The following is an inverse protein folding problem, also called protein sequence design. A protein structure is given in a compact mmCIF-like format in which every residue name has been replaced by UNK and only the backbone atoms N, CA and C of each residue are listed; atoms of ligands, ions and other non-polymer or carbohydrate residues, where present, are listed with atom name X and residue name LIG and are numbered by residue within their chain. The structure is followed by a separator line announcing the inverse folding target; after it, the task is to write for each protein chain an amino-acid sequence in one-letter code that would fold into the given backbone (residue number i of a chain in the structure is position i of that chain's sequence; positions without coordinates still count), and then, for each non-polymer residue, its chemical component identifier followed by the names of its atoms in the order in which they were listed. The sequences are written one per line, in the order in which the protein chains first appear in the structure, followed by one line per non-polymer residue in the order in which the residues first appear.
data_IF_392958263087
#
_entry.id   IF_392958263087
#
_cell.length_a   1.000
_cell.length_b   1.000
_cell.length_c   1.000
_cell.angle_alpha   90.00
_cell.angle_beta   90.00
_cell.angle_gamma   90.00
#
_symmetry.space_group_name_H-M   'P 1'
#
loop_
_entity.id
_entity.type
_entity.pdbx_description
1 polymer ?
#
# COMPACT_ATOMS: atom_id res chain seq x y z
N UNK A 1 -15.55 1.69 8.10
CA UNK A 1 -14.08 1.18 7.95
C UNK A 1 -13.46 1.12 6.49
N UNK A 2 -12.33 1.34 6.41
CA UNK A 2 -11.50 1.24 4.88
C UNK A 2 -12.17 0.09 4.04
N UNK A 3 -11.85 0.14 2.60
CA UNK A 3 -11.97 -1.01 1.43
C UNK A 3 -11.01 -0.90 0.33
N UNK A 4 -10.77 -2.15 0.20
CA UNK A 4 -10.51 -2.16 -1.03
C UNK A 4 -11.10 -2.35 -2.14
N UNK A 5 -10.78 -1.20 -3.27
CA UNK A 5 -11.59 -1.40 -4.60
C UNK A 5 -10.65 -2.07 -5.78
N UNK A 6 -11.09 -2.62 -6.04
CA UNK A 6 -10.23 -3.43 -7.15
C UNK A 6 -10.83 -2.58 -8.80
N UNK A 7 -10.38 -2.01 -9.59
CA UNK A 7 -10.55 -1.39 -10.56
C UNK A 7 -10.04 -2.80 -12.22
N UNK A 8 -10.59 -2.76 -13.34
CA UNK A 8 -10.24 -3.30 -14.16
C UNK A 8 -9.39 -2.00 -14.78
N UNK A 9 -8.31 -2.72 -16.00
CA UNK A 9 -7.59 -1.86 -16.45
C UNK A 9 -7.14 -2.38 -17.67
N UNK A 10 -7.08 -2.36 -18.98
CA UNK A 10 -6.84 -2.86 -20.13
C UNK A 10 -5.86 -3.58 -20.58
N UNK A 11 -4.74 -3.32 -19.29
CA UNK A 11 -3.90 -4.34 -18.99
C UNK A 11 -4.17 -5.63 -17.83
N UNK A 12 -5.23 -5.56 -17.42
CA UNK A 12 -5.37 -6.64 -16.28
C UNK A 12 -6.22 -5.68 -14.83
N UNK A 13 -5.55 -5.85 -13.51
CA UNK A 13 -6.61 -5.50 -12.43
C UNK A 13 -5.35 -4.84 -11.71
N UNK A 14 -5.86 -3.62 -11.21
CA UNK A 14 -5.46 -2.77 -9.66
C UNK A 14 -5.95 -2.76 -8.46
N UNK A 15 -5.73 -2.69 -7.34
CA UNK A 15 -6.40 -2.36 -6.60
C UNK A 15 -6.28 -1.02 -5.58
N UNK A 16 -6.86 -0.22 -4.94
CA UNK A 16 -6.89 0.84 -4.20
C UNK A 16 -6.99 0.19 -2.73
N UNK A 17 -6.57 0.96 -1.75
CA UNK A 17 -6.84 0.79 -0.52
C UNK A 17 -7.75 2.09 -0.12
N UNK A 18 -8.11 2.00 0.24
CA UNK A 18 -9.33 3.34 0.97
C UNK A 18 -9.68 3.52 1.77
N UNK A 19 -9.31 4.50 3.00
CA UNK A 19 -9.88 4.71 4.14
C UNK A 19 -11.15 5.28 4.47
N UNK A 20 -11.56 5.18 5.57
CA UNK A 20 -12.93 5.28 6.09
C UNK A 20 -13.92 6.31 6.00
N UNK A 21 -12.44 7.37 5.29
CA UNK A 21 -12.72 8.82 4.24
C UNK A 21 -13.20 9.13 2.75
N UNK A 22 -13.22 7.70 2.49
CA UNK A 22 -12.54 8.05 0.76
C UNK A 22 -11.96 8.21 -0.14
N UNK A 23 -10.59 8.47 1.47
CA UNK A 23 -9.36 9.11 0.28
C UNK A 23 -8.51 7.32 0.52
N UNK A 24 -7.97 7.43 -1.12
CA UNK A 24 -6.72 6.31 -1.22
C UNK A 24 -5.96 7.15 -0.48
N UNK A 25 -5.38 5.53 0.57
CA UNK A 25 -3.98 5.68 0.91
C UNK A 25 -3.31 4.75 0.18
N UNK A 26 -3.43 3.40 -0.46
CA UNK A 26 -2.64 2.92 -1.34
C UNK A 26 -2.75 2.15 -2.57
N UNK A 27 -2.20 1.39 -3.11
CA UNK A 27 -2.46 1.88 -4.26
C UNK A 27 -1.45 0.29 -5.07
N UNK A 28 -1.93 -0.72 -5.90
CA UNK A 28 -1.05 -2.36 -5.97
C UNK A 28 -0.48 -1.68 -7.64
N UNK A 29 0.18 -2.87 -7.68
CA UNK A 29 0.48 -2.79 -9.62
C UNK A 29 -0.70 -3.21 -9.57
N UNK A 30 -0.32 -3.72 -11.44
CA UNK A 30 -1.36 -4.11 -12.49
C UNK A 30 -0.89 -5.57 -12.41
N UNK A 31 -1.96 -6.34 -11.43
CA UNK A 31 -1.73 -7.64 -12.11
C UNK A 31 -2.38 -8.26 -13.14
N UNK A 32 -2.90 -8.73 -14.03
CA UNK A 32 -2.71 -9.48 -14.95
C UNK A 32 -3.79 -10.31 -14.93
N UNK A 33 -4.27 -10.77 -13.89
CA UNK A 33 -5.44 -11.90 -13.23
C UNK A 33 -6.46 -11.07 -12.26
N UNK A 34 -7.61 -11.24 -12.22
CA UNK A 34 -8.38 -11.11 -10.89
C UNK A 34 -8.33 -11.88 -9.48
N UNK A 35 -8.02 -13.03 -9.90
CA UNK A 35 -7.55 -14.10 -8.57
C UNK A 35 -6.14 -13.32 -8.12
N UNK A 36 -5.29 -13.08 -8.61
CA UNK A 36 -3.97 -12.49 -8.71
C UNK A 36 -4.00 -11.23 -8.13
N UNK A 37 -4.85 -10.75 -7.88
CA UNK A 37 -5.26 -8.86 -7.45
C UNK A 37 -6.05 -9.18 -5.71
N UNK A 38 -6.54 -10.12 -6.06
CA UNK A 38 -7.19 -10.93 -4.61
C UNK A 38 -5.96 -11.10 -3.94
N UNK A 39 -5.12 -11.97 -4.57
CA UNK A 39 -4.15 -12.60 -3.76
C UNK A 39 -3.16 -11.07 -3.38
N UNK A 40 -3.25 -10.64 -4.03
CA UNK A 40 -2.54 -9.36 -3.54
C UNK A 40 -2.68 -8.26 -2.63
N UNK A 41 -4.33 -8.45 -1.90
CA UNK A 41 -5.16 -7.69 -1.12
C UNK A 41 -4.69 -8.70 -0.03
N UNK A 42 -4.93 -9.99 -0.20
CA UNK A 42 -4.46 -11.11 1.02
C UNK A 42 -3.13 -10.88 1.89
N UNK A 43 -1.78 -10.53 0.76
CA UNK A 43 -0.80 -10.02 0.83
C UNK A 43 -0.89 -9.08 2.03
N UNK A 44 -1.37 -7.91 1.34
CA UNK A 44 -1.11 -6.58 2.01
C UNK A 44 -1.92 -6.49 3.81
N UNK A 45 -3.35 -7.20 3.40
CA UNK A 45 -3.92 -7.57 4.99
C UNK A 45 -3.01 -8.06 5.84
N UNK A 46 -2.07 -9.63 5.52
CA UNK A 46 -1.39 -10.31 6.38
C UNK A 46 0.17 -9.32 6.56
N UNK A 47 0.07 -8.43 5.38
CA UNK A 47 1.60 -7.76 5.97
C UNK A 47 1.85 -6.47 6.48
N UNK A 48 0.54 -5.95 6.28
CA UNK A 48 0.16 -4.47 7.17
C UNK A 48 0.35 -5.14 8.45
N UNK A 49 -0.20 -5.63 9.21
CA UNK A 49 0.12 -6.30 10.20
C UNK A 49 1.07 -6.35 11.18
N UNK A 50 2.00 -7.17 10.03
CA UNK A 50 3.22 -8.01 10.56
C UNK A 50 4.67 -7.18 10.17
N UNK A 51 4.60 -5.84 9.38
CA UNK A 51 5.73 -4.80 8.72
C UNK A 51 6.25 -3.97 9.61
N UNK A 52 7.17 -3.97 9.68
CA UNK A 52 8.36 -2.63 10.54
C UNK A 52 8.34 -2.27 9.37
N UNK A 53 8.95 -0.49 10.36
CA UNK A 53 9.21 0.27 9.36
C UNK A 53 10.47 0.59 9.07
N UNK A 54 10.58 0.88 8.12
CA UNK A 54 12.38 1.33 7.73
C UNK A 54 11.71 2.37 7.01
N UNK A 55 12.97 3.37 7.42
CA UNK A 55 12.61 5.06 6.72
C UNK A 55 14.36 5.24 6.03
N UNK A 56 14.29 4.79 4.98
CA UNK A 56 15.01 5.37 3.58
C UNK A 56 15.73 6.84 3.71
N UNK A 57 14.43 7.54 4.25
CA UNK A 57 15.08 9.47 4.43
C UNK A 57 15.96 9.66 5.75
N UNK A 58 16.54 8.18 6.45
CA UNK A 58 17.07 8.84 7.57
C UNK A 58 18.15 8.43 7.09
N UNK A 59 19.43 8.95 7.08
CA UNK A 59 20.63 8.51 6.98
C UNK A 59 21.24 7.87 7.84
N UNK A 60 21.86 6.28 7.55
CA UNK A 60 22.45 5.33 8.03
C UNK A 60 21.07 4.55 9.04
N UNK A 61 19.88 4.48 8.11
CA UNK A 61 18.24 3.88 8.75
C UNK A 61 18.54 2.43 8.79
N UNK A 62 18.08 1.46 9.69
CA UNK A 62 18.29 0.65 10.16
C UNK A 62 17.52 -0.81 9.17
N UNK A 63 18.38 -1.30 8.13
CA UNK A 63 17.21 -2.19 7.58
C UNK A 63 16.69 -2.81 8.37
N UNK A 64 15.08 -3.38 7.89
CA UNK A 64 14.35 -4.13 8.35
C UNK A 64 14.36 -5.14 7.31
N UNK A 65 13.95 -6.33 7.77
CA UNK A 65 13.30 -7.57 7.26
C UNK A 65 11.95 -7.48 6.11
N UNK A 66 11.85 -8.49 5.55
CA UNK A 66 10.56 -8.43 4.79
C UNK A 66 9.90 -9.37 6.20
N UNK A 67 8.36 -9.04 5.81
CA UNK A 67 7.60 -7.81 5.44
C UNK A 67 7.67 -6.51 6.08
N UNK A 68 7.66 -5.50 5.23
CA UNK A 68 7.98 -3.86 5.90
C UNK A 68 7.72 -3.00 5.22
N UNK A 69 7.17 -1.61 5.64
CA UNK A 69 6.96 -0.58 4.90
C UNK A 69 8.30 -0.09 5.02
N UNK A 70 8.89 1.09 3.61
CA UNK A 70 9.39 1.27 3.36
C UNK A 70 9.49 3.09 3.42
N UNK A 71 9.99 3.96 3.84
CA UNK A 71 9.88 5.41 3.47
C UNK A 71 10.47 5.37 2.98
N UNK A 72 10.24 6.27 1.58
CA UNK A 72 11.53 7.10 0.67
C UNK A 72 10.67 8.23 0.57
N UNK A 73 11.85 8.87 -0.07
CA UNK A 73 11.85 10.60 -0.75
C UNK A 73 11.69 10.43 -2.47
N UNK A 74 10.69 10.58 -2.99
CA UNK A 74 10.62 10.95 -4.36
C UNK A 74 11.21 12.36 -4.40
N UNK A 75 12.26 12.54 -5.57
CA UNK A 75 12.82 14.16 -5.46
C UNK A 75 12.01 15.07 -5.87
N UNK A 76 10.80 14.35 -6.92
CA UNK A 76 9.88 15.51 -7.45
C UNK A 76 9.13 15.36 -6.88
N UNK A 77 8.22 14.29 -5.95
CA UNK A 77 6.63 14.37 -5.48
C UNK A 77 6.69 14.40 -4.15
N UNK A 78 7.63 13.68 -2.79
CA UNK A 78 7.50 14.44 -1.64
C UNK A 78 7.76 12.87 -0.92
N UNK A 79 7.69 12.67 0.11
CA UNK A 79 7.89 10.94 0.50
C UNK A 79 6.49 10.56 0.14
N UNK A 80 7.31 8.93 0.06
CA UNK A 80 5.93 7.89 -0.19
C UNK A 80 6.42 6.76 0.65
N UNK A 81 5.52 5.89 0.72
CA UNK A 81 5.84 5.00 1.63
C UNK A 81 5.75 3.64 0.46
N UNK A 82 6.31 1.98 0.34
CA UNK A 82 5.87 1.11 -0.14
C UNK A 82 5.62 -0.35 0.98
N UNK A 83 4.77 -1.04 1.08
CA UNK A 83 4.97 -2.04 1.72
C UNK A 83 5.37 -3.44 0.90
N UNK A 84 6.12 -4.05 1.51
CA UNK A 84 7.09 -4.97 0.80
C UNK A 84 6.51 -6.08 1.36
N UNK A 85 6.52 -7.63 0.57
CA UNK A 85 5.92 -8.93 1.23
C UNK A 85 7.04 -9.56 1.37
N UNK A 86 6.41 -10.93 2.20
CA UNK A 86 7.50 -11.72 2.33
C UNK A 86 9.39 -11.93 1.42
N UNK A 87 8.63 -11.90 0.63
CA UNK A 87 9.37 -12.24 -0.76
C UNK A 87 10.45 -11.19 -1.34
N UNK A 88 10.36 -9.99 -0.78
CA UNK A 88 10.47 -8.45 -1.17
C UNK A 88 9.64 -7.84 -2.46
N UNK A 89 8.68 -8.72 -2.48
CA UNK A 89 7.97 -8.08 -3.86
C UNK A 89 6.92 -7.03 -3.37
N UNK A 90 6.87 -5.87 -3.94
CA UNK A 90 6.37 -4.32 -3.76
C UNK A 90 4.63 -4.90 -3.91
N UNK A 91 3.66 -4.73 -3.20
CA UNK A 91 1.97 -5.39 -3.13
C UNK A 91 1.52 -3.70 -2.82
N UNK A 92 1.97 -2.86 -1.83
CA UNK A 92 1.16 -1.30 -2.15
C UNK A 92 2.40 -0.24 -1.90
N UNK A 93 1.38 0.42 -2.46
CA UNK A 93 3.01 2.18 -2.67
C UNK A 93 1.75 2.95 -2.33
N UNK A 94 2.03 4.37 -1.51
CA UNK A 94 1.10 5.42 -1.74
C UNK A 94 1.55 6.24 -2.59
N UNK A 95 -0.07 7.18 -2.53
CA UNK A 95 0.61 8.70 -3.00
C UNK A 95 1.63 9.66 -2.34
N UNK A 96 2.12 10.32 -3.16
CA UNK A 96 3.43 11.36 -2.57
C UNK A 96 2.98 12.24 -0.98
N UNK A 97 3.21 11.98 -0.24
CA UNK A 97 3.06 13.09 0.94
C UNK A 97 4.02 14.42 0.45
N UNK A 98 3.66 15.76 1.15
CA UNK A 98 4.54 16.95 1.30
C UNK A 98 5.53 16.75 2.57
N UNK A 99 4.78 16.15 3.39
CA UNK A 99 5.87 15.80 4.81
C UNK A 99 5.56 13.95 5.26
N UNK A 100 6.81 13.97 5.42
CA UNK A 100 7.20 12.80 6.39
C UNK A 100 6.23 12.61 7.61
N UNK A 101 5.93 13.31 8.17
CA UNK A 101 4.87 12.65 9.67
C UNK A 101 3.25 12.31 8.61
N UNK A 102 2.98 13.28 7.90
CA UNK A 102 1.79 12.50 7.38
C UNK A 102 2.22 11.16 6.09
N UNK A 103 3.38 10.69 5.70
CA UNK A 103 3.75 9.47 5.08
C UNK A 103 3.56 8.43 6.38
N UNK A 104 3.89 8.86 7.72
CA UNK A 104 3.89 8.02 8.64
C UNK A 104 2.84 8.15 9.35
N UNK A 105 1.43 8.77 9.24
CA UNK A 105 -0.15 8.74 9.13
C UNK A 105 -1.10 7.57 8.27
N UNK A 106 -0.21 8.02 7.00
CA UNK A 106 -0.47 6.90 5.64
C UNK A 106 -0.30 5.44 6.28
N UNK A 107 0.78 5.16 6.44
CA UNK A 107 1.24 3.86 6.87
C UNK A 107 0.63 3.09 8.29
N UNK A 108 -0.25 4.50 9.62
CA UNK A 108 -1.31 3.80 10.11
C UNK A 108 -2.50 3.65 9.67
N UNK A 109 -2.70 4.44 8.91
CA UNK A 109 -3.85 4.11 7.91
C UNK A 109 -4.31 2.83 7.11
N UNK A 110 -2.93 2.22 6.51
CA UNK A 110 -3.07 1.24 6.38
C UNK A 110 -3.07 0.05 7.12
N UNK A 111 -2.58 0.06 8.28
CA UNK A 111 -2.35 -0.26 9.04
C UNK A 111 -3.57 -1.07 10.10
N UNK A 112 -4.47 0.12 10.09
CA UNK A 112 -5.82 0.02 10.56
C UNK A 112 -6.93 -0.24 9.66
N UNK A 113 -7.12 0.02 8.52
CA UNK A 113 -7.85 0.12 7.50
C UNK A 113 -7.96 -1.17 6.95
N UNK A 114 -6.78 -1.76 6.39
CA UNK A 114 -6.46 -3.38 5.77
C UNK A 114 -7.36 -4.44 6.28
N UNK A 115 -7.16 -4.48 7.88
CA UNK A 115 -7.86 -5.80 8.62
C UNK A 115 -9.15 -6.03 7.92
N UNK A 116 -9.74 -5.13 8.41
CA UNK A 116 -11.10 -5.07 8.19
C UNK A 116 -11.82 -4.37 7.05
N UNK A 117 -10.97 -4.62 5.67
CA UNK A 117 -11.11 -3.39 4.35
C UNK A 117 -12.11 -4.72 4.12
N UNK A 118 -13.47 -4.29 3.98
CA UNK A 118 -14.25 -5.27 2.47
C UNK A 118 -13.60 -5.13 1.32
N UNK A 119 -13.93 -5.62 0.03
CA UNK A 119 -13.22 -5.69 -0.96
C UNK A 119 -14.60 -5.78 -1.97
N UNK A 120 -14.34 -4.48 -2.62
CA UNK A 120 -15.68 -4.30 -3.89
C UNK A 120 -14.66 -3.86 -5.07
N UNK A 121 -15.91 -4.32 -6.38
CA UNK A 121 -15.21 -4.44 -7.81
C UNK A 121 -15.84 -2.91 -8.35
N UNK A 122 -15.04 -2.21 -8.79
CA UNK A 122 -16.10 -0.97 -9.63
C UNK A 122 -15.58 -1.75 -11.06
N UNK A 123 -16.28 -1.48 -11.93
CA UNK A 123 -16.85 -2.19 -13.17
C UNK A 123 -16.08 -0.74 -14.04
N UNK A 124 -15.96 -0.03 -13.88
CA UNK A 124 -15.25 1.14 -14.76
C UNK A 124 -14.79 2.09 -14.59
N UNK A 125 -13.72 2.81 -15.24
CA UNK A 125 -12.72 3.96 -15.16
C UNK A 125 -12.39 4.32 -16.83
#
# INVERSE_FOLDING_TARGET
MGKFVIYRKNTGYDFHLKAANGETIGTSEIYTKKDACVDGIESVIRCAEAAEIEDQTVRGYLAQKNPKFEIYQDQKRGYCFRLLEKSGQMILESQAYTAKASCRNGIRSVKVNAPSAEVEMDEIQ
#
